data_IF_125545137242
#
_entry.id   IF_125545137242
#
_cell.length_a   1.000
_cell.length_b   1.000
_cell.length_c   1.000
_cell.angle_alpha   90.00
_cell.angle_beta   90.00
_cell.angle_gamma   90.00
#
_symmetry.space_group_name_H-M   'P 1'
#
loop_
_entity.id
_entity.type
_entity.pdbx_description
1 polymer ?
#
# COMPACT_ATOMS: atom_id res chain seq x y z
N UNK A 1 3.04 16.52 7.96
CA UNK A 1 2.94 15.28 8.13
C UNK A 1 4.03 14.78 6.74
N UNK A 2 5.20 15.29 7.54
CA UNK A 2 7.03 15.07 6.73
C UNK A 2 7.02 13.86 6.11
N UNK A 3 6.67 12.86 6.95
CA UNK A 3 7.40 11.67 6.65
C UNK A 3 6.80 10.84 5.39
N UNK A 4 5.16 11.88 4.86
CA UNK A 4 4.55 11.43 3.77
C UNK A 4 5.35 11.85 2.33
N UNK A 5 6.20 12.66 2.67
CA UNK A 5 7.36 12.97 1.74
C UNK A 5 8.17 11.61 2.06
N UNK A 6 8.63 10.80 2.85
CA UNK A 6 9.65 10.21 3.22
C UNK A 6 8.84 8.63 2.45
N UNK A 7 7.86 8.18 2.10
CA UNK A 7 7.94 7.18 2.17
C UNK A 7 8.70 6.68 0.74
N UNK A 8 10.29 7.02 0.59
CA UNK A 8 11.51 6.06 0.43
C UNK A 8 12.22 5.79 0.45
N UNK A 9 12.85 4.09 0.59
CA UNK A 9 14.06 3.68 1.17
C UNK A 9 15.10 4.89 1.49
N UNK A 10 15.64 5.11 2.63
CA UNK A 10 16.72 6.26 2.97
C UNK A 10 17.88 5.21 2.20
N UNK A 11 18.07 4.04 1.88
CA UNK A 11 19.39 3.78 1.15
C UNK A 11 19.08 3.71 -0.17
N UNK A 12 19.13 3.28 -1.03
CA UNK A 12 18.75 2.73 -2.49
C UNK A 12 20.29 1.94 -3.06
N UNK A 13 20.46 0.68 -3.51
CA UNK A 13 21.33 0.21 -3.59
C UNK A 13 20.91 0.67 -5.77
N UNK A 14 20.11 0.14 -5.95
CA UNK A 14 19.81 0.16 -7.45
C UNK A 14 18.49 1.15 -7.26
N UNK A 15 18.81 2.26 -8.03
CA UNK A 15 17.98 3.53 -8.36
C UNK A 15 16.79 2.78 -9.18
N UNK A 16 17.04 2.61 -10.12
CA UNK A 16 16.69 1.37 -11.44
C UNK A 16 16.74 0.12 -11.31
N UNK A 17 14.99 -0.32 -11.17
CA UNK A 17 15.23 -1.60 -10.96
C UNK A 17 14.32 -2.04 -12.56
N UNK A 18 14.42 -3.64 -12.62
CA UNK A 18 13.46 -4.37 -13.93
C UNK A 18 11.80 -4.50 -13.42
N UNK A 19 11.43 -4.62 -13.63
CA UNK A 19 10.09 -4.84 -13.45
C UNK A 19 9.64 -6.30 -13.20
N UNK A 20 9.83 -6.72 -12.04
CA UNK A 20 9.25 -7.88 -11.69
C UNK A 20 8.37 -8.71 -11.94
N UNK A 21 8.51 -9.74 -12.13
CA UNK A 21 6.98 -10.97 -12.16
C UNK A 21 6.12 -10.38 -11.01
N UNK A 22 4.98 -10.03 -11.54
CA UNK A 22 3.65 -9.94 -10.38
C UNK A 22 2.87 -11.56 -10.81
N UNK A 23 3.26 -12.69 -9.86
CA UNK A 23 2.86 -13.74 -10.43
C UNK A 23 2.74 -14.39 -8.66
N UNK A 24 1.65 -14.63 -8.29
CA UNK A 24 1.56 -16.44 -7.24
C UNK A 24 0.65 -15.11 -6.23
N UNK A 25 0.88 -15.95 -5.08
CA UNK A 25 -0.07 -15.52 -4.29
C UNK A 25 1.21 -14.61 -2.99
N UNK A 26 0.64 -13.96 -2.32
CA UNK A 26 1.50 -13.32 -1.12
C UNK A 26 1.82 -14.53 -0.44
N UNK A 27 3.34 -14.85 0.12
CA UNK A 27 4.31 -15.42 1.17
C UNK A 27 3.97 -15.36 2.59
N UNK A 28 3.41 -14.46 2.54
CA UNK A 28 3.49 -13.68 3.94
C UNK A 28 2.52 -12.36 3.76
N UNK A 29 2.47 -11.81 5.48
CA UNK A 29 1.37 -10.70 5.04
C UNK A 29 0.24 -11.02 4.83
N UNK A 30 -0.54 -12.61 4.72
CA UNK A 30 -2.00 -12.78 4.32
C UNK A 30 -3.20 -12.68 5.47
N UNK A 31 -2.26 -12.13 6.61
CA UNK A 31 -3.68 -12.20 7.85
C UNK A 31 -3.33 -10.89 8.42
N UNK A 32 -3.80 -10.90 9.11
CA UNK A 32 -3.95 -9.26 10.14
C UNK A 32 -3.17 -9.71 11.58
N UNK A 33 -2.09 -9.19 11.70
CA UNK A 33 -1.08 -9.30 12.71
C UNK A 33 -0.70 -8.55 13.92
N UNK A 34 -1.20 -7.53 13.25
CA UNK A 34 -1.11 -6.28 14.71
C UNK A 34 -2.45 -5.54 14.63
N UNK A 35 -3.18 -5.05 13.93
CA UNK A 35 -4.42 -4.80 14.33
C UNK A 35 -5.51 -6.01 14.53
N UNK A 36 -6.51 -5.52 14.26
CA UNK A 36 -7.61 -5.99 14.44
C UNK A 36 -8.78 -6.09 13.45
N UNK A 37 -8.62 -5.67 12.64
CA UNK A 37 -9.08 -5.17 11.30
C UNK A 37 -8.07 -4.89 10.31
N UNK A 38 -8.36 -5.41 8.79
CA UNK A 38 -7.50 -4.89 7.84
C UNK A 38 -8.27 -4.84 6.50
N UNK A 39 -7.34 -4.34 5.67
CA UNK A 39 -8.13 -4.15 3.89
C UNK A 39 -7.38 -5.88 3.23
N UNK A 40 -7.55 -6.44 2.52
CA UNK A 40 -6.44 -7.17 2.04
C UNK A 40 -6.66 -7.22 0.76
N UNK A 41 -5.78 -6.91 -0.43
CA UNK A 41 -5.65 -7.09 -2.01
C UNK A 41 -6.07 -8.40 -2.45
N UNK A 42 -6.85 -8.20 -3.46
CA UNK A 42 -7.70 -9.06 -4.28
C UNK A 42 -7.06 -9.47 -5.47
N UNK A 43 -6.38 -8.31 -6.01
CA UNK A 43 -5.37 -8.39 -7.19
C UNK A 43 -3.90 -8.22 -7.19
N UNK A 44 -3.28 -8.44 -7.83
CA UNK A 44 -1.93 -7.94 -7.60
C UNK A 44 -1.89 -6.09 -8.40
N UNK A 45 -0.67 -5.83 -8.16
CA UNK A 45 -0.67 -4.43 -8.52
C UNK A 45 0.49 -3.64 -8.43
N UNK A 46 0.70 -2.53 -8.13
CA UNK A 46 2.00 -1.69 -7.86
C UNK A 46 1.03 -0.82 -7.15
N UNK A 47 1.21 -0.50 -6.23
CA UNK A 47 0.74 0.72 -5.28
C UNK A 47 2.21 1.87 -4.98
N UNK A 48 1.84 3.40 -5.63
CA UNK A 48 2.74 3.77 -5.39
C UNK A 48 2.57 4.78 -4.23
N UNK A 49 3.70 5.31 -3.36
CA UNK A 49 3.98 6.07 -2.41
C UNK A 49 2.57 7.05 -2.14
N UNK A 50 2.29 7.72 -3.71
CA UNK A 50 1.32 8.90 -2.95
C UNK A 50 0.05 7.76 -3.00
N UNK A 51 -0.17 6.91 -3.81
CA UNK A 51 -1.36 6.30 -3.18
C UNK A 51 -1.43 5.72 -1.94
N UNK A 52 -0.50 5.02 -1.40
CA UNK A 52 -0.12 4.61 0.10
C UNK A 52 -0.48 5.86 1.34
N UNK A 53 -0.24 6.76 1.10
CA UNK A 53 -0.49 8.10 1.89
C UNK A 53 -1.59 8.59 1.66
N UNK A 54 -2.38 8.80 0.27
CA UNK A 54 -4.02 9.17 0.61
C UNK A 54 -4.52 7.88 0.86
N UNK A 55 -4.45 6.79 0.79
CA UNK A 55 -5.15 5.78 1.56
C UNK A 55 -5.28 5.96 3.45
N UNK A 56 -4.08 6.32 3.96
CA UNK A 56 -3.51 6.40 4.92
C UNK A 56 -4.70 7.95 5.51
N UNK A 57 -4.23 8.64 5.15
CA UNK A 57 -5.12 9.86 5.07
C UNK A 57 -6.05 10.16 5.39
N UNK A 58 -7.23 8.63 4.37
CA UNK A 58 -8.48 8.52 4.42
C UNK A 58 -9.13 8.08 5.63
N UNK A 59 -7.67 6.94 5.59
CA UNK A 59 -8.50 6.23 7.30
C UNK A 59 -8.07 7.27 8.47
N UNK A 60 -7.07 7.73 8.74
CA UNK A 60 -7.16 8.75 9.60
C UNK A 60 -7.76 9.54 10.22
N UNK A 61 -8.59 10.23 8.97
CA UNK A 61 -9.65 11.84 8.82
C UNK A 61 -10.89 10.86 9.69
N UNK A 62 -11.06 9.42 8.92
CA UNK A 62 -12.14 8.74 9.28
C UNK A 62 -12.43 8.16 10.87
N UNK A 63 -11.05 7.69 11.46
CA UNK A 63 -11.54 7.62 12.67
C UNK A 63 -10.79 8.54 13.39
N UNK A 64 -10.69 9.97 12.66
CA UNK A 64 -9.83 10.73 13.43
C UNK A 64 -9.08 10.22 14.99
N UNK A 65 -8.71 10.81 16.01
CA UNK A 65 -7.93 10.79 16.82
C UNK A 65 -7.70 8.88 17.81
N UNK A 66 -9.39 8.42 17.23
CA UNK A 66 -8.96 7.28 17.54
C UNK A 66 -8.21 5.94 17.03
N UNK A 67 -7.80 4.96 17.48
CA UNK A 67 -7.44 3.97 17.19
C UNK A 67 -5.66 3.82 17.14
N UNK A 68 -5.33 3.14 15.79
CA UNK A 68 -4.07 2.81 15.48
C UNK A 68 -4.05 2.29 14.16
N UNK A 69 -3.23 2.69 13.49
CA UNK A 69 -3.15 2.16 11.83
C UNK A 69 -1.52 1.43 11.94
N UNK A 70 -1.20 0.58 10.77
CA UNK A 70 -0.13 0.09 10.58
C UNK A 70 -0.52 -0.19 9.06
N UNK A 71 1.02 0.47 8.35
CA UNK A 71 0.75 0.07 7.33
C UNK A 71 1.77 -0.81 6.63
N UNK A 72 1.50 -1.78 6.51
CA UNK A 72 2.49 -2.88 6.21
C UNK A 72 3.00 -3.12 4.58
N UNK A 73 2.85 -2.34 4.10
CA UNK A 73 3.37 -1.93 2.29
C UNK A 73 4.24 -0.76 2.62
N UNK A 74 5.30 -1.19 1.55
CA UNK A 74 6.57 0.17 1.74
C UNK A 74 6.91 0.09 0.52
N UNK A 75 6.97 1.61 0.03
CA UNK A 75 7.20 1.52 -1.01
C UNK A 75 8.95 1.42 -2.14
N UNK A 76 9.57 0.13 -1.84
CA UNK A 76 10.62 0.26 -1.67
C UNK A 76 11.04 -0.17 -3.46
N UNK A 77 10.61 -0.04 -4.68
CA UNK A 77 10.84 -0.04 -5.85
C UNK A 77 10.91 1.37 -6.85
N UNK A 78 11.99 1.61 -7.41
CA UNK A 78 11.92 2.96 -8.33
C UNK A 78 11.41 2.21 -9.30
N UNK A 79 10.25 3.34 -10.12
CA UNK A 79 9.70 3.08 -11.09
C UNK A 79 10.38 4.12 -12.21
N UNK A 80 10.36 4.32 -13.36
CA UNK A 80 10.64 5.49 -14.23
C UNK A 80 9.28 5.18 -15.34
N UNK A 81 9.04 6.21 -15.94
CA UNK A 81 8.11 6.99 -16.50
C UNK A 81 8.62 7.65 -18.09
N UNK A 82 8.07 6.67 -18.98
CA UNK A 82 9.14 7.47 -19.84
C UNK A 82 7.57 8.73 -20.70
N UNK A 83 8.53 9.83 -20.79
CA UNK A 83 7.71 10.80 -21.36
C UNK A 83 7.06 10.48 -22.79
N UNK A 84 6.32 11.13 -23.18
CA UNK A 84 5.81 10.77 -24.75
C UNK A 84 6.20 10.96 -25.25
N UNK A 85 7.40 12.26 -25.87
CA UNK A 85 8.50 12.45 -26.00
C UNK A 85 9.67 12.03 -26.49
N UNK A 86 9.81 10.81 -25.10
CA UNK A 86 11.45 10.41 -25.11
C UNK A 86 11.78 10.17 -26.48
N UNK A 87 12.97 10.49 -27.08
CA UNK A 87 13.18 10.21 -27.85
C UNK A 87 14.06 8.53 -27.79
N UNK A 88 14.30 7.68 -28.45
CA UNK A 88 14.79 6.95 -28.79
C UNK A 88 16.36 6.64 -28.13
N UNK A 89 16.85 6.14 -27.88
CA UNK A 89 18.45 5.93 -27.48
C UNK A 89 18.42 6.71 -26.33
N UNK A 90 17.69 7.44 -25.78
CA UNK A 90 17.62 8.10 -24.35
C UNK A 90 18.02 7.45 -22.89
N UNK A 91 17.83 6.18 -22.96
CA UNK A 91 18.12 4.88 -21.94
C UNK A 91 16.98 5.31 -21.16
N UNK A 92 17.03 5.08 -19.81
CA UNK A 92 16.13 5.07 -18.64
C UNK A 92 15.99 6.40 -17.95
N UNK A 93 14.63 7.51 -17.82
CA UNK A 93 14.99 8.27 -17.08
C UNK A 93 15.46 8.15 -15.67
N UNK A 94 15.29 9.34 -14.78
CA UNK A 94 15.44 9.09 -13.56
C UNK A 94 14.19 8.72 -12.72
N UNK A 95 14.25 7.92 -11.79
CA UNK A 95 13.31 7.46 -11.14
C UNK A 95 11.94 8.33 -11.20
N UNK A 96 10.80 8.10 -11.69
CA UNK A 96 9.55 8.77 -11.33
C UNK A 96 8.98 8.90 -10.26
N UNK A 97 9.54 7.70 -9.12
CA UNK A 97 8.58 7.69 -7.77
C UNK A 97 9.10 6.12 -7.59
N UNK A 98 8.52 5.60 -6.25
CA UNK A 98 8.36 4.49 -6.09
C UNK A 98 7.26 3.87 -5.37
N UNK A 99 7.01 2.49 -5.82
CA UNK A 99 6.24 1.73 -5.51
C UNK A 99 6.56 0.32 -4.51
N UNK A 100 5.52 -0.30 -4.24
CA UNK A 100 5.30 -1.52 -3.89
C UNK A 100 4.58 -2.12 -4.25
N UNK A 101 4.98 -3.63 -4.58
CA UNK A 101 4.67 -4.58 -5.49
C UNK A 101 3.62 -5.17 -4.09
N UNK A 102 2.27 -5.64 -4.63
CA UNK A 102 1.45 -6.13 -3.70
C UNK A 102 1.10 -7.71 -4.52
N UNK A 103 0.69 -8.39 -3.89
CA UNK A 103 0.08 -9.91 -4.76
C UNK A 103 -1.19 -9.86 -3.91
N UNK A 104 -1.80 -11.01 -4.42
CA UNK A 104 -3.43 -10.88 -3.90
C UNK A 104 -3.38 -11.75 -2.40
N UNK A 105 -4.20 -11.05 -1.61
CA UNK A 105 -3.81 -11.99 -0.27
C UNK A 105 -3.12 -11.10 0.76
N UNK A 106 -2.29 -10.17 0.62
CA UNK A 106 -1.44 -9.01 1.13
C UNK A 106 -2.13 -8.11 1.48
N UNK A 107 -2.45 -8.16 3.11
CA UNK A 107 -2.85 -7.22 4.17
C UNK A 107 -2.34 -6.15 4.06
N UNK A 108 -2.65 -5.20 3.35
CA UNK A 108 -1.75 -3.85 3.41
C UNK A 108 -2.01 -2.68 4.23
N UNK A 109 -3.20 -2.57 5.24
CA UNK A 109 -3.71 -1.77 5.79
C UNK A 109 -3.77 -2.49 6.94
N UNK A 110 -3.89 -2.07 8.48
CA UNK A 110 -4.54 -2.98 9.45
C UNK A 110 -4.84 -1.23 10.19
N UNK A 111 -5.54 -1.92 11.13
CA UNK A 111 -6.59 -0.92 11.93
C UNK A 111 -7.09 -1.12 13.40
N UNK A 112 -6.71 -0.77 14.92
CA UNK A 112 -7.65 -1.69 16.17
C UNK A 112 -8.05 0.23 16.87
N UNK A 113 -8.30 -0.16 17.93
CA UNK A 113 -9.18 0.28 18.53
C UNK A 113 -10.18 1.43 18.49
N UNK A 114 -10.73 1.00 17.52
CA UNK A 114 -12.46 1.38 16.99
C UNK A 114 -13.40 0.42 16.53
N UNK A 115 -14.63 0.25 17.05
CA UNK A 115 -15.50 -0.51 16.17
C UNK A 115 -15.58 -0.83 15.34
N UNK A 116 -15.77 -1.95 14.74
CA UNK A 116 -15.84 -2.76 13.46
C UNK A 116 -16.59 -1.86 12.59
N UNK A 117 -17.87 -0.87 12.94
CA UNK A 117 -18.45 -0.41 11.63
C UNK A 117 -17.78 0.98 11.04
N UNK A 118 -17.12 1.57 12.40
CA UNK A 118 -16.17 2.32 12.07
C UNK A 118 -14.87 2.27 11.56
N UNK A 119 -14.49 1.20 11.79
CA UNK A 119 -13.00 0.28 10.52
C UNK A 119 -13.71 0.01 9.38
N UNK A 120 -14.52 -0.54 9.38
CA UNK A 120 -14.95 -1.09 7.92
C UNK A 120 -15.36 0.73 7.05
N UNK A 121 -16.23 1.65 7.67
CA UNK A 121 -16.07 2.34 6.90
C UNK A 121 -14.42 3.19 6.44
N UNK A 122 -13.91 3.39 7.27
CA UNK A 122 -12.28 4.04 7.03
C UNK A 122 -11.38 3.05 6.36
N UNK A 123 -11.63 1.15 6.03
CA UNK A 123 -10.83 0.96 5.45
C UNK A 123 -11.46 1.09 4.16
N UNK A 124 -12.64 0.97 3.69
CA UNK A 124 -13.45 1.06 2.63
C UNK A 124 -13.09 2.36 1.56
N UNK A 125 -12.36 3.54 2.75
CA UNK A 125 -12.40 4.77 1.96
C UNK A 125 -10.91 4.37 1.62
N UNK A 126 -9.93 4.05 2.55
CA UNK A 126 -8.60 3.91 1.83
C UNK A 126 -8.68 2.77 0.42
N UNK A 127 -9.45 1.42 0.61
CA UNK A 127 -9.49 1.15 -0.44
C UNK A 127 -9.45 1.87 -1.91
N UNK A 128 -10.73 2.81 -1.66
CA UNK A 128 -10.74 3.49 -2.73
C UNK A 128 -9.54 4.31 -3.47
N UNK A 129 -8.73 4.61 -2.58
CA UNK A 129 -7.43 5.42 -2.84
C UNK A 129 -6.57 4.39 -3.45
N UNK A 130 -6.54 2.90 -4.05
CA UNK A 130 -5.74 1.77 -3.93
C UNK A 130 -6.02 1.63 -5.45
N UNK A 131 -5.28 0.89 -6.33
CA UNK A 131 -5.64 0.64 -7.68
C UNK A 131 -5.88 -0.75 -7.32
N UNK A 132 -6.02 -1.31 -6.60
CA UNK A 132 -6.28 -2.95 -6.70
C UNK A 132 -7.40 -3.01 -5.45
N UNK A 133 -8.19 -4.04 -6.30
CA UNK A 133 -9.75 -4.22 -5.28
C UNK A 133 -8.72 -4.91 -4.91
N UNK A 134 -10.26 -4.44 -3.22
CA UNK A 134 -9.52 -4.70 -1.56
C UNK A 134 -10.71 -5.75 -0.91
N UNK A 135 -10.26 -6.24 0.14
CA UNK A 135 -11.51 -7.44 0.93
C UNK A 135 -11.30 -6.65 2.17
N UNK A 136 -12.11 -6.14 3.29
CA UNK A 136 -12.35 -6.17 4.62
C UNK A 136 -12.13 -7.23 5.01
N UNK A 137 -10.81 -7.29 5.87
CA UNK A 137 -10.65 -8.80 6.93
C UNK A 137 -10.46 -8.57 8.24
N UNK A 138 -10.46 -9.66 9.23
CA UNK A 138 -11.09 -9.01 10.69
C UNK A 138 -9.59 -9.98 11.21
N UNK A 139 -8.82 -10.09 12.50
CA UNK A 139 -8.29 -10.72 12.49
C UNK A 139 -8.45 -12.14 13.41
N UNK A 140 -8.03 -13.17 12.78
CA UNK A 140 -8.52 -14.86 12.99
C UNK A 140 -9.03 -14.57 14.09
N UNK A 141 -10.03 -15.56 14.37
CA UNK A 141 -10.09 -15.63 15.88
C UNK A 141 -11.21 -14.52 16.81
N UNK A 142 -11.28 -13.23 15.57
CA UNK A 142 -11.48 -11.95 16.25
C UNK A 142 -13.11 -12.03 16.16
N UNK A 143 -13.87 -12.45 15.63
CA UNK A 143 -15.40 -12.80 14.59
C UNK A 143 -16.27 -12.67 16.04
N UNK A 144 -16.12 -12.46 17.07
CA UNK A 144 -17.05 -13.41 17.72
C UNK A 144 -18.32 -12.86 18.48
#
# INVERSE_FOLDING_TARGET
>A
WRWSLMLMPKRVKHRKQFRGRMRGNTKGGSTVAFGEYGIKALERGWITNRQIEAARIAMTRKIKRGGKVWINVFPDKPYTKKPAETRMGSGKGNPEGWVAVVKPGKVMFELAGVPEDLAREALRLAGHKLPVKTKFVKREGAEQ
#
